data_IF_863260709832
#
_entry.id   IF_863260709832
#
_cell.length_a   1.000
_cell.length_b   1.000
_cell.length_c   1.000
_cell.angle_alpha   90.00
_cell.angle_beta   90.00
_cell.angle_gamma   90.00
#
_symmetry.space_group_name_H-M   'P 1'
#
loop_
_entity.id
_entity.type
_entity.pdbx_description
1 polymer ?
#
# COMPACT_ATOMS: atom_id res chain seq x y z
N UNK A 1 -13.01 -22.45 3.20
CA UNK A 1 -12.28 -22.94 2.65
C UNK A 1 -10.87 -21.66 2.87
N UNK A 2 -9.97 -21.80 3.45
CA UNK A 2 -8.81 -21.03 3.70
C UNK A 2 -7.98 -21.41 2.73
N UNK A 3 -7.78 -20.09 2.42
CA UNK A 3 -6.87 -20.08 0.71
C UNK A 3 -5.48 -20.39 1.05
N UNK A 4 -4.78 -21.46 0.65
CA UNK A 4 -3.36 -21.61 1.31
C UNK A 4 -2.57 -20.11 1.64
N UNK A 5 -1.87 -20.01 2.58
CA UNK A 5 -1.28 -18.75 3.58
C UNK A 5 -0.09 -18.87 2.16
N UNK A 6 0.14 -17.86 1.22
CA UNK A 6 0.86 -17.64 0.02
C UNK A 6 2.38 -17.46 1.15
N UNK A 7 3.18 -18.19 0.49
CA UNK A 7 5.22 -17.97 0.97
C UNK A 7 4.71 -16.28 1.31
N UNK A 8 5.50 -15.34 2.23
CA UNK A 8 5.81 -13.79 2.57
C UNK A 8 6.90 -14.02 1.97
N UNK A 9 7.51 -12.83 1.48
CA UNK A 9 8.59 -12.22 0.90
C UNK A 9 9.69 -12.42 1.97
N UNK A 10 10.83 -12.81 1.82
CA UNK A 10 11.67 -11.65 2.96
C UNK A 10 11.89 -10.64 2.96
N UNK A 11 12.11 -9.64 2.25
CA UNK A 11 12.00 -8.11 1.89
C UNK A 11 11.20 -7.64 1.51
N UNK A 12 10.45 -6.28 2.12
CA UNK A 12 9.02 -5.87 2.12
C UNK A 12 9.46 -5.08 0.53
N UNK A 13 7.90 -5.68 -0.17
CA UNK A 13 7.66 -5.43 -1.38
C UNK A 13 7.86 -3.42 -1.39
N UNK A 14 7.53 -2.84 -0.44
CA UNK A 14 7.19 -1.19 -0.30
C UNK A 14 8.99 -0.76 -0.08
N UNK A 15 9.48 -1.58 -0.25
CA UNK A 15 11.48 -1.39 -0.18
C UNK A 15 11.38 -0.42 1.14
N UNK A 16 11.06 0.12 2.00
CA UNK A 16 10.93 0.81 3.16
C UNK A 16 11.11 1.60 2.30
N UNK A 17 10.19 2.54 1.57
CA UNK A 17 10.07 3.85 1.05
C UNK A 17 9.96 5.20 2.13
N UNK A 18 10.42 6.06 1.75
CA UNK A 18 10.07 7.34 2.20
C UNK A 18 10.39 8.22 1.69
N UNK A 19 9.93 9.56 1.88
CA UNK A 19 10.20 10.80 0.67
C UNK A 19 11.42 11.00 0.90
N UNK A 20 12.35 11.01 1.60
CA UNK A 20 13.83 10.86 1.63
C UNK A 20 14.78 10.28 1.46
N UNK A 21 14.43 9.00 1.20
CA UNK A 21 14.76 7.53 1.45
C UNK A 21 15.45 7.34 0.02
N UNK A 22 17.10 8.02 -0.60
CA UNK A 22 17.43 7.43 -1.72
C UNK A 22 17.63 5.27 -2.00
N UNK A 23 16.64 5.19 -2.96
CA UNK A 23 16.30 4.18 -3.75
C UNK A 23 17.27 2.79 -3.47
N UNK A 24 18.61 3.28 -3.38
CA UNK A 24 20.33 1.97 -3.06
C UNK A 24 19.97 1.40 -1.51
N UNK A 25 19.08 2.12 -0.77
CA UNK A 25 18.65 1.27 0.60
C UNK A 25 18.50 0.19 0.86
N UNK A 26 19.18 -1.38 1.27
CA UNK A 26 18.53 -2.20 1.84
C UNK A 26 17.16 -2.28 1.87
N UNK A 27 16.25 -3.08 1.38
CA UNK A 27 14.98 -3.20 1.57
C UNK A 27 14.53 -4.15 2.90
N UNK A 28 14.06 -3.11 3.91
CA UNK A 28 13.30 -4.01 5.89
C UNK A 28 13.18 -5.62 5.63
N UNK A 29 13.18 -5.76 6.21
CA UNK A 29 12.52 -7.16 6.38
C UNK A 29 11.19 -7.30 6.11
N UNK A 30 10.02 -7.89 5.60
CA UNK A 30 8.77 -7.84 5.57
C UNK A 30 7.96 -8.01 6.90
N UNK A 31 8.23 -9.50 7.64
CA UNK A 31 7.85 -9.45 9.25
C UNK A 31 8.01 -7.79 9.98
N UNK A 32 9.45 -7.26 9.94
CA UNK A 32 9.37 -6.25 10.54
C UNK A 32 9.05 -4.75 10.30
N UNK A 33 8.26 -4.75 9.14
CA UNK A 33 7.84 -3.43 8.03
C UNK A 33 6.37 -3.71 7.81
N UNK A 34 5.62 -4.01 6.29
CA UNK A 34 4.32 -4.02 6.02
C UNK A 34 3.76 -5.64 6.80
N UNK A 35 4.47 -6.11 6.92
CA UNK A 35 3.85 -7.73 8.00
C UNK A 35 3.71 -7.54 9.26
N UNK A 36 3.71 -6.80 10.17
CA UNK A 36 3.52 -6.09 11.24
C UNK A 36 2.23 -6.29 11.15
N UNK A 37 1.69 -5.11 10.10
CA UNK A 37 0.09 -4.68 9.93
C UNK A 37 -0.68 -5.86 9.42
N UNK A 38 -0.09 -5.78 8.04
CA UNK A 38 -0.56 -7.54 6.98
C UNK A 38 -1.01 -8.71 7.68
N UNK A 39 0.51 -9.35 8.42
CA UNK A 39 -0.04 -10.44 9.13
C UNK A 39 -0.15 -10.35 10.75
N UNK A 40 0.65 -9.15 11.11
CA UNK A 40 0.70 -8.99 12.82
C UNK A 40 -1.14 -8.64 13.06
N UNK A 41 -1.28 -7.83 12.39
CA UNK A 41 -2.54 -7.15 12.85
C UNK A 41 -2.52 -5.78 13.78
N UNK A 42 -1.23 -5.35 13.87
CA UNK A 42 -1.02 -4.57 14.42
C UNK A 42 -1.46 -3.05 13.34
N UNK A 43 -2.48 -2.13 13.91
CA UNK A 43 -2.62 -0.66 13.56
C UNK A 43 -1.38 0.42 12.60
N UNK A 44 -1.16 0.30 11.67
CA UNK A 44 -0.29 1.68 10.98
C UNK A 44 -0.34 2.53 12.11
N UNK A 45 0.63 2.75 12.09
CA UNK A 45 0.81 4.12 12.90
C UNK A 45 0.58 5.60 12.33
N UNK A 46 1.01 5.52 11.24
CA UNK A 46 0.58 7.08 10.37
C UNK A 46 0.27 6.78 8.62
N UNK A 47 -0.22 7.28 8.33
CA UNK A 47 -1.26 7.72 7.05
C UNK A 47 0.01 6.91 5.62
N UNK A 48 1.39 7.30 6.25
CA UNK A 48 2.54 6.65 5.45
C UNK A 48 3.13 5.22 5.59
N UNK A 49 3.02 4.85 6.80
CA UNK A 49 2.73 3.51 6.88
C UNK A 49 1.54 2.27 6.41
N UNK A 50 0.26 3.01 6.63
CA UNK A 50 -0.34 2.63 6.08
C UNK A 50 -0.52 2.49 3.99
N UNK A 51 0.08 3.46 3.76
CA UNK A 51 0.15 3.74 2.36
C UNK A 51 1.36 2.67 1.48
N UNK A 52 2.27 2.79 3.06
CA UNK A 52 3.26 1.46 2.54
C UNK A 52 2.84 0.07 2.61
N UNK A 53 1.96 -1.08 3.47
CA UNK A 53 1.58 -1.52 3.84
C UNK A 53 0.45 -1.80 2.78
N UNK A 54 -0.50 -0.85 2.58
CA UNK A 54 -1.36 -1.05 1.32
C UNK A 54 -0.97 -0.96 -0.14
N UNK A 55 0.34 -1.02 -0.55
CA UNK A 55 0.85 -0.95 -2.01
C UNK A 55 1.51 -2.35 -1.50
N UNK A 56 2.05 -2.86 -0.28
CA UNK A 56 2.34 -4.21 -0.03
C UNK A 56 1.32 -5.72 -0.66
N UNK A 57 0.37 -4.96 0.22
CA UNK A 57 -0.56 -5.39 0.23
C UNK A 57 -1.24 -6.13 -1.46
N UNK A 58 -1.44 -4.91 -2.02
CA UNK A 58 -1.48 -5.11 -3.72
C UNK A 58 -0.71 -5.97 -4.06
N UNK A 59 0.71 -6.19 -3.70
CA UNK A 59 1.93 -6.98 -4.19
C UNK A 59 1.36 -8.43 -3.78
N UNK A 60 1.22 -8.63 -3.05
CA UNK A 60 0.92 -9.72 -1.90
C UNK A 60 -0.91 -10.77 -2.72
N UNK A 61 -1.60 -9.71 -2.95
CA UNK A 61 -3.45 -10.15 -3.24
C UNK A 61 -4.27 -9.99 -2.02
N UNK A 62 -3.60 -9.25 -1.14
CA UNK A 62 -4.38 -9.43 0.33
C UNK A 62 -5.47 -8.12 0.81
N UNK A 63 -6.31 -8.83 -0.46
CA UNK A 63 -7.69 -8.25 -0.77
C UNK A 63 -8.60 -7.91 1.04
N UNK A 64 -8.12 -8.68 1.73
CA UNK A 64 -8.94 -8.75 3.00
C UNK A 64 -8.33 -7.15 3.54
N UNK A 65 -7.23 -7.32 4.12
CA UNK A 65 -6.08 -5.78 4.53
C UNK A 65 -6.52 -4.69 3.92
N UNK A 66 -6.77 -4.69 2.45
CA UNK A 66 -7.22 -3.54 1.92
C UNK A 66 -8.53 -3.00 2.56
N UNK A 67 -9.31 -3.65 2.13
CA UNK A 67 -11.06 -3.62 2.65
C UNK A 67 -10.95 -3.06 4.34
N UNK A 68 -10.25 -3.84 4.98
CA UNK A 68 -10.24 -3.06 6.23
C UNK A 68 -9.67 -2.10 6.45
N UNK A 69 -8.66 -2.13 5.80
CA UNK A 69 -8.38 0.15 5.65
C UNK A 69 -8.87 0.91 4.43
N UNK A 70 -9.99 0.49 3.96
CA UNK A 70 -10.37 1.43 2.97
C UNK A 70 -11.53 2.23 4.12
N UNK A 71 -11.74 3.55 3.73
CA UNK A 71 -13.31 3.83 4.10
C UNK A 71 -14.11 3.52 3.65
N UNK A 72 -15.20 3.25 4.70
CA UNK A 72 -16.52 1.99 3.78
C UNK A 72 -17.26 2.70 2.93
N UNK A 73 -17.14 4.37 2.81
CA UNK A 73 -17.62 4.94 1.54
C UNK A 73 -17.16 4.66 0.68
N UNK A 74 -15.68 4.56 0.20
CA UNK A 74 -15.29 4.76 -1.09
C UNK A 74 -14.70 3.57 -1.25
N UNK A 75 -14.70 2.26 -0.78
CA UNK A 75 -14.35 0.61 -0.79
C UNK A 75 -15.32 0.31 -2.19
N UNK A 76 -14.43 0.21 -3.42
CA UNK A 76 -15.36 -0.76 -3.73
C UNK A 76 -16.24 -1.67 -3.83
N UNK A 77 -16.95 -2.41 -3.82
CA UNK A 77 -17.45 -3.53 -4.01
C UNK A 77 -17.08 -4.63 -4.28
N UNK A 78 -16.39 -4.12 -5.59
CA UNK A 78 -15.85 -5.88 -6.31
C UNK A 78 -14.38 -5.69 -5.94
N UNK A 79 -13.91 -5.26 -4.69
CA UNK A 79 -12.32 -4.89 -4.94
C UNK A 79 -12.07 -6.95 -4.96
N UNK A 80 -11.55 -6.78 -5.94
CA UNK A 80 -10.76 -8.32 -6.24
C UNK A 80 -9.03 -8.05 -6.60
N UNK A 81 -8.03 -8.48 -5.51
CA UNK A 81 -6.48 -8.35 -5.87
C UNK A 81 -6.19 -9.76 -5.85
N UNK A 82 -5.99 -10.65 -7.16
CA UNK A 82 -5.36 -11.62 -7.35
C UNK A 82 -4.60 -11.59 -7.84
N UNK A 83 -3.01 -11.65 -6.90
CA UNK A 83 -1.47 -11.34 -7.49
C UNK A 83 -0.96 -12.14 -8.62
N UNK A 84 -1.80 -13.73 -8.34
CA UNK A 84 -1.63 -14.77 -9.35
C UNK A 84 -2.63 -14.38 -10.91
N UNK A 85 -3.30 -13.71 -10.89
CA UNK A 85 -4.40 -13.75 -12.42
C UNK A 85 -2.70 -13.43 -13.28
N UNK A 86 -3.53 -13.99 -14.56
CA UNK A 86 -2.98 -13.75 -16.24
C UNK A 86 -2.49 -12.28 -16.41
N UNK A 87 -3.61 -11.01 -16.00
CA UNK A 87 -3.56 -10.25 -16.28
C UNK A 87 -2.88 -8.73 -15.07
N UNK A 88 -2.65 -9.75 -13.81
CA UNK A 88 -2.29 -8.81 -12.54
C UNK A 88 -1.09 -8.03 -12.78
N UNK A 89 -1.14 -6.74 -12.18
CA UNK A 89 0.01 -6.05 -12.41
C UNK A 89 1.06 -6.53 -11.73
N UNK A 90 2.61 -6.95 -12.19
CA UNK A 90 3.69 -7.01 -12.08
C UNK A 90 4.60 -5.72 -11.25
N UNK A 91 4.05 -5.21 -10.07
CA UNK A 91 4.61 -4.33 -8.86
C UNK A 91 6.18 -4.52 -9.45
N UNK A 92 6.54 -3.28 -9.27
CA UNK A 92 8.46 -3.21 -9.52
C UNK A 92 9.23 -2.73 -8.45
N UNK A 93 8.23 -1.38 -7.63
CA UNK A 93 8.59 -0.77 -6.59
C UNK A 93 8.18 0.30 -6.21
N UNK A 94 7.94 1.02 -5.29
CA UNK A 94 7.29 2.42 -4.59
C UNK A 94 8.04 3.43 -4.08
N UNK A 95 7.77 4.71 -4.61
CA UNK A 95 8.32 5.61 -4.16
C UNK A 95 7.55 6.66 -3.78
N UNK A 96 7.67 7.07 -2.21
CA UNK A 96 7.02 8.21 -1.51
C UNK A 96 7.48 9.40 -2.28
N UNK A 97 6.80 10.30 -2.81
CA UNK A 97 7.07 11.96 -3.20
C UNK A 97 7.08 12.93 -2.00
N UNK A 98 6.04 12.51 -1.15
CA UNK A 98 5.83 13.57 0.16
C UNK A 98 4.68 12.65 0.92
N UNK A 99 4.86 13.07 2.25
CA UNK A 99 4.02 12.73 3.38
C UNK A 99 3.71 13.96 4.24
N UNK A 100 2.32 14.65 4.06
CA UNK A 100 1.56 15.52 4.76
C UNK A 100 0.92 15.55 5.83
N UNK A 101 0.73 15.57 7.18
CA UNK A 101 0.21 15.26 7.99
C UNK A 101 -0.66 16.74 8.02
N UNK A 102 -2.06 17.02 8.07
CA UNK A 102 -3.12 17.88 7.84
C UNK A 102 -3.33 18.35 8.70
N UNK A 103 -4.07 17.01 9.91
CA UNK A 103 -4.27 17.58 11.43
C UNK A 103 -4.14 16.14 11.99
N UNK A 104 -4.59 15.66 13.17
CA UNK A 104 -4.55 14.39 14.04
C UNK A 104 -5.56 13.59 13.20
N UNK A 105 -6.13 14.30 12.76
CA UNK A 105 -7.09 13.02 12.16
C UNK A 105 -6.80 12.68 10.14
N UNK A 106 -6.27 13.45 9.82
CA UNK A 106 -6.38 13.46 8.26
C UNK A 106 -4.45 13.76 7.66
N UNK A 107 -4.39 12.95 6.85
CA UNK A 107 -2.88 13.31 6.46
C UNK A 107 -3.04 12.68 4.76
N UNK A 108 -1.95 13.60 4.06
CA UNK A 108 -2.41 12.70 2.23
C UNK A 108 -0.34 12.30 2.27
N UNK A 109 -0.54 11.16 1.09
CA UNK A 109 0.83 10.68 0.96
C UNK A 109 0.61 10.79 -0.75
N UNK A 110 1.77 11.60 -1.21
CA UNK A 110 2.03 11.56 -2.67
C UNK A 110 3.55 10.37 -2.75
N UNK A 111 2.92 9.82 -4.05
CA UNK A 111 3.78 8.26 -4.59
C UNK A 111 3.34 7.86 -6.12
N UNK A 112 4.63 6.88 -6.09
CA UNK A 112 4.64 6.76 -7.37
C UNK A 112 4.68 5.18 -7.53
N UNK A 113 3.63 4.59 -7.67
CA UNK A 113 4.31 2.97 -8.25
C UNK A 113 4.40 2.49 -9.48
N UNK A 114 5.38 2.03 -9.68
CA UNK A 114 5.92 1.20 -10.82
C UNK A 114 5.49 -0.43 -11.02
N UNK A 115 4.53 -0.38 -12.08
CA UNK A 115 4.13 -1.84 -12.19
C UNK A 115 4.54 -2.34 -13.74
N UNK A 116 4.37 -3.51 -14.18
CA UNK A 116 4.02 -3.79 -15.57
C UNK A 116 3.09 -4.99 -15.80
N UNK A 117 2.03 -4.42 -17.02
CA UNK A 117 0.75 -5.13 -17.29
C UNK A 117 1.50 -5.45 -18.86
N UNK A 118 0.47 -6.53 -19.30
CA UNK A 118 0.94 -6.74 -20.58
C UNK A 118 2.16 -6.74 -21.38
N UNK A 119 3.28 -6.51 -20.38
CA UNK A 119 4.27 -6.83 -20.94
C UNK A 119 5.06 -4.88 -21.12
N UNK A 120 4.30 -4.06 -21.06
CA UNK A 120 4.31 -2.81 -20.57
C UNK A 120 4.69 -2.33 -19.37
N UNK A 121 5.58 -1.05 -19.16
CA UNK A 121 6.09 -0.67 -17.97
C UNK A 121 4.90 0.75 -18.21
N UNK A 122 4.41 0.30 -16.82
CA UNK A 122 2.96 1.40 -16.25
C UNK A 122 3.68 2.40 -14.74
N UNK A 123 3.58 3.90 -15.28
CA UNK A 123 3.63 4.30 -13.57
C UNK A 123 2.23 5.10 -13.04
N UNK A 124 1.98 4.69 -12.19
CA UNK A 124 0.84 5.15 -11.20
C UNK A 124 0.95 6.63 -10.57
N UNK A 125 1.08 7.83 -11.01
CA UNK A 125 1.83 8.89 -9.19
C UNK A 125 0.33 8.97 -8.81
N UNK A 126 -0.17 9.06 -7.95
CA UNK A 126 -1.40 9.66 -6.86
C UNK A 126 -0.95 10.32 -5.53
N UNK A 127 -1.88 10.89 -5.44
CA UNK A 127 -2.00 12.03 -4.08
C UNK A 127 -3.11 11.51 -3.36
N UNK A 128 -3.09 10.37 -2.66
CA UNK A 128 -3.85 9.67 -1.35
C UNK A 128 -4.30 10.36 -0.38
N UNK A 129 -5.62 10.32 -0.31
CA UNK A 129 -6.27 10.79 1.16
C UNK A 129 -6.09 9.87 2.31
N UNK A 130 -5.98 10.07 3.18
CA UNK A 130 -5.99 9.36 4.51
C UNK A 130 -7.11 9.71 5.57
N UNK A 131 -7.78 9.09 6.57
CA UNK A 131 -8.45 9.57 7.66
C UNK A 131 -8.07 8.65 8.83
N UNK A 132 -8.05 9.17 9.94
CA UNK A 132 -7.94 8.44 11.39
C UNK A 132 -9.36 8.39 12.08
N UNK A 133 -9.91 7.35 11.90
CA UNK A 133 -11.28 6.81 12.93
C UNK A 133 -11.08 7.27 14.52
N UNK A 134 -12.23 7.24 15.01
CA UNK A 134 -11.97 7.27 16.19
C UNK A 134 -11.36 6.26 16.94
N UNK A 135 -11.26 4.89 16.39
CA UNK A 135 -10.65 3.66 17.06
C UNK A 135 -9.26 3.79 16.25
N UNK A 136 -8.80 4.93 16.51
CA UNK A 136 -7.41 5.10 16.02
C UNK A 136 -6.48 4.61 15.27
N UNK A 137 -7.91 4.09 13.71
CA UNK A 137 -7.00 3.03 12.41
C UNK A 137 -7.26 4.13 11.41
N UNK A 138 -6.00 4.38 10.75
CA UNK A 138 -6.06 5.36 10.12
C UNK A 138 -6.52 4.31 8.48
N UNK A 139 -7.30 4.87 7.54
CA UNK A 139 -7.83 4.35 6.34
C UNK A 139 -7.72 5.04 5.11
N UNK A 140 -7.81 4.54 3.98
CA UNK A 140 -7.84 5.42 2.60
C UNK A 140 -9.25 5.83 2.28
N UNK A 141 -8.99 7.13 1.81
CA UNK A 141 -10.54 7.51 1.10
C UNK A 141 -10.22 7.26 0.41
N UNK A 142 -9.48 8.34 -0.74
CA UNK A 142 -9.67 8.22 -2.21
C UNK A 142 -8.29 8.94 -2.64
N UNK A 143 -7.94 9.25 -3.91
CA UNK A 143 -6.75 10.03 -4.10
C UNK A 143 -6.68 10.54 -5.50
N UNK A 144 -6.70 11.47 -5.74
CA UNK A 144 -5.91 12.05 -7.29
C UNK A 144 -5.08 11.17 -8.31
N UNK A 145 -4.84 10.40 -9.36
CA UNK A 145 -4.08 10.32 -10.24
C UNK A 145 -3.80 11.49 -11.42
N UNK A 146 -2.52 11.00 -11.51
CA UNK A 146 -1.93 12.21 -12.38
C UNK A 146 -1.01 11.65 -13.57
N UNK A 147 -0.80 12.06 -14.28
CA UNK A 147 0.06 11.50 -15.55
C UNK A 147 1.35 12.04 -15.49
N UNK A 148 1.69 13.14 -14.84
CA UNK A 148 2.72 13.61 -14.74
C UNK A 148 3.69 13.07 -13.95
#
# INVERSE_FOLDING_TARGET
MTAPAKKRPVDCPCGGAAPDRRETGKPPRFADCCGRYIDGGAAAPTALELMRSRYSAYVLGEARYLRDTWAAQTCPADLDVDADATDAPRWLGLQIKRYTPLDDAHAEVEFVARYKVGGRAHRLHESSRFVRGEDQRWRYVDGDVSDR
#
